data_IF_029501280847
#
_entry.id   IF_029501280847
#
_cell.length_a   1.000
_cell.length_b   1.000
_cell.length_c   1.000
_cell.angle_alpha   90.00
_cell.angle_beta   90.00
_cell.angle_gamma   90.00
#
_symmetry.space_group_name_H-M   'P 1'
#
loop_
_entity.id
_entity.type
_entity.pdbx_description
1 polymer ?
#
# COMPACT_ATOMS: atom_id res chain seq x y z
N UNK A 1 -9.54 -16.88 17.31
CA UNK A 1 -9.46 -15.49 17.11
C UNK A 1 -9.06 -14.89 15.59
N UNK A 2 -9.34 -14.34 15.18
CA UNK A 2 -9.05 -14.18 13.56
C UNK A 2 -8.15 -13.81 13.28
N UNK A 3 -6.45 -14.51 12.98
CA UNK A 3 -5.51 -14.27 12.91
C UNK A 3 -5.32 -13.45 11.26
N UNK A 4 -6.55 -13.15 10.46
CA UNK A 4 -6.44 -12.64 9.27
C UNK A 4 -6.29 -11.51 9.41
N UNK A 5 -5.94 -10.11 9.28
CA UNK A 5 -5.89 -9.12 8.31
C UNK A 5 -7.02 -8.53 8.16
N UNK A 6 -7.51 -7.49 8.26
CA UNK A 6 -8.66 -6.63 7.87
C UNK A 6 -8.43 -6.43 6.17
N UNK A 7 -9.84 -6.98 5.39
CA UNK A 7 -9.77 -6.88 3.87
C UNK A 7 -9.37 -5.71 3.53
N UNK A 8 -8.89 -5.47 2.46
CA UNK A 8 -8.90 -3.57 1.74
C UNK A 8 -9.98 -2.94 1.69
N UNK A 9 -9.65 -1.83 2.84
CA UNK A 9 -11.09 -0.79 2.58
C UNK A 9 -10.74 0.23 1.74
N UNK A 10 -11.88 1.03 0.66
CA UNK A 10 -12.25 1.98 0.19
C UNK A 10 -12.93 2.94 1.18
N UNK A 11 -12.28 4.34 1.64
CA UNK A 11 -12.40 5.00 2.30
C UNK A 11 -12.82 6.26 1.17
N UNK A 12 -14.50 6.59 1.04
CA UNK A 12 -14.83 7.47 -0.17
C UNK A 12 -15.51 8.73 0.38
N UNK A 13 -15.16 10.17 0.12
CA UNK A 13 -16.37 11.26 0.25
C UNK A 13 -15.75 12.11 0.68
N UNK A 14 -16.02 13.83 0.61
CA UNK A 14 -15.86 14.52 0.31
C UNK A 14 -14.93 15.13 1.75
N UNK A 15 -13.83 16.08 1.15
CA UNK A 15 -12.79 16.55 2.15
C UNK A 15 -13.45 16.68 3.98
N UNK A 16 -13.07 16.44 4.80
CA UNK A 16 -13.53 16.93 6.42
C UNK A 16 -14.70 15.74 6.68
N UNK A 17 -14.72 14.34 6.27
CA UNK A 17 -15.92 13.47 7.07
C UNK A 17 -15.12 12.30 7.62
N UNK A 18 -13.88 12.94 8.07
CA UNK A 18 -13.40 11.63 9.17
C UNK A 18 -12.95 10.23 8.24
N UNK A 19 -12.17 10.75 7.14
CA UNK A 19 -11.38 9.24 6.48
C UNK A 19 -10.11 9.42 6.92
N UNK A 20 -9.49 9.91 7.09
CA UNK A 20 -8.42 10.03 7.93
C UNK A 20 -8.10 9.10 9.25
N UNK A 21 -9.82 9.94 10.32
CA UNK A 21 -10.20 8.92 11.58
C UNK A 21 -10.18 8.35 11.31
N UNK A 22 -11.09 7.56 10.11
CA UNK A 22 -11.61 6.26 10.41
C UNK A 22 -10.38 5.47 10.04
N UNK A 23 -9.25 5.59 9.10
CA UNK A 23 -7.96 4.82 9.38
C UNK A 23 -7.85 4.53 10.82
N UNK A 24 -7.56 5.26 11.38
CA UNK A 24 -6.68 5.46 12.69
C UNK A 24 -7.42 4.71 13.71
N UNK A 25 -8.79 5.01 13.26
CA UNK A 25 -10.12 3.79 14.40
C UNK A 25 -9.71 2.42 13.69
N UNK A 26 -9.75 1.79 12.74
CA UNK A 26 -9.21 0.33 11.99
C UNK A 26 -8.41 0.13 12.80
N UNK A 27 -7.34 1.07 12.73
CA UNK A 27 -5.62 0.34 13.19
C UNK A 27 -5.82 0.10 14.57
N UNK A 28 -6.02 1.02 15.20
CA UNK A 28 -6.49 1.09 16.54
C UNK A 28 -7.09 -0.14 17.14
N UNK A 29 -8.51 -0.04 16.76
CA UNK A 29 -9.17 -1.50 17.41
C UNK A 29 -8.47 -2.74 16.54
N UNK A 30 -7.93 -2.60 16.07
CA UNK A 30 -6.97 -3.92 14.85
C UNK A 30 -5.50 -4.30 16.06
N UNK A 31 -5.21 -3.31 17.03
CA UNK A 31 -4.11 -3.36 17.77
C UNK A 31 -2.95 -3.09 16.88
N UNK A 32 -2.72 -2.51 15.84
CA UNK A 32 -1.90 -2.77 14.88
C UNK A 32 -0.88 -1.13 14.42
N UNK A 33 -0.28 -1.31 14.16
CA UNK A 33 0.99 -0.27 13.33
C UNK A 33 -0.18 0.74 12.00
N UNK A 34 0.11 2.05 11.65
CA UNK A 34 -0.70 2.69 10.88
C UNK A 34 0.32 3.10 9.74
N UNK A 35 0.81 2.85 8.96
CA UNK A 35 1.52 4.10 7.98
C UNK A 35 0.81 4.91 6.91
N UNK A 36 0.96 5.95 7.26
CA UNK A 36 0.20 7.14 5.92
C UNK A 36 0.93 7.76 5.09
N UNK A 37 0.57 7.74 3.83
CA UNK A 37 0.79 8.29 2.92
C UNK A 37 -0.18 9.15 1.89
N UNK A 38 0.57 9.45 0.76
CA UNK A 38 -0.47 10.11 -0.11
C UNK A 38 -0.54 9.55 -1.76
N UNK A 39 -1.39 9.58 -2.38
CA UNK A 39 -1.36 8.98 -3.55
C UNK A 39 -0.35 10.18 -4.30
N UNK A 40 -0.21 11.70 -4.52
CA UNK A 40 0.96 12.71 -4.48
C UNK A 40 1.82 12.13 -4.67
N UNK A 41 2.39 11.63 -3.28
CA UNK A 41 3.75 11.71 -2.53
C UNK A 41 4.20 9.95 -3.08
N UNK A 42 3.94 9.32 -3.78
CA UNK A 42 4.04 8.16 -4.77
C UNK A 42 4.23 8.04 -5.99
N UNK A 43 5.74 8.55 -6.06
CA UNK A 43 5.89 8.97 -8.21
C UNK A 43 6.06 7.77 -8.87
N UNK A 44 6.38 6.55 -7.98
CA UNK A 44 7.30 6.16 -8.78
C UNK A 44 6.98 4.58 -8.07
N UNK A 45 7.24 3.06 -8.92
CA UNK A 45 6.91 1.80 -8.30
C UNK A 45 8.08 1.59 -6.82
N UNK A 46 8.93 2.21 -7.00
CA UNK A 46 10.33 1.80 -5.88
C UNK A 46 9.85 2.47 -4.67
N UNK A 47 8.70 3.91 -5.04
CA UNK A 47 8.46 4.48 -3.61
C UNK A 47 7.29 3.70 -3.40
N UNK A 48 6.40 3.34 -3.53
CA UNK A 48 5.56 1.78 -3.05
C UNK A 48 5.68 1.00 -2.74
N UNK A 49 7.04 0.43 -3.08
CA UNK A 49 7.95 -0.94 -2.70
C UNK A 49 8.94 -0.44 -1.09
N UNK A 50 9.38 0.35 -1.22
CA UNK A 50 9.72 0.96 -0.11
C UNK A 50 9.11 1.31 1.02
N UNK A 51 7.49 1.84 1.04
CA UNK A 51 6.81 1.69 1.96
C UNK A 51 6.33 0.20 2.31
N UNK A 52 5.97 -0.32 1.19
CA UNK A 52 5.29 -2.29 1.82
C UNK A 52 6.52 -2.86 2.20
N UNK A 53 7.88 -2.30 2.38
CA UNK A 53 8.74 -3.32 2.93
C UNK A 53 9.23 -2.73 4.57
N UNK A 54 8.81 -1.45 4.43
CA UNK A 54 8.46 -1.13 5.95
C UNK A 54 7.36 -1.64 6.60
N UNK A 55 6.17 -2.32 5.91
CA UNK A 55 5.15 -2.66 7.15
C UNK A 55 5.65 -3.75 7.92
N UNK A 56 5.05 -3.81 9.08
CA UNK A 56 5.14 -4.66 9.88
C UNK A 56 3.84 -5.77 9.93
N UNK A 57 4.29 -7.13 9.71
CA UNK A 57 2.59 -8.02 9.49
C UNK A 57 1.55 -7.38 10.07
N UNK A 58 0.10 -6.95 9.57
CA UNK A 58 -1.24 -6.43 10.15
C UNK A 58 -1.33 -5.26 9.97
N UNK A 59 -0.12 -4.53 9.70
CA UNK A 59 0.00 -2.86 9.88
C UNK A 59 -0.97 -2.52 8.56
N UNK A 60 -1.43 -1.17 8.99
CA UNK A 60 -2.51 -1.00 8.20
C UNK A 60 -1.96 0.46 7.41
N UNK A 61 -1.52 0.06 6.12
CA UNK A 61 -1.20 1.14 5.16
C UNK A 61 -2.39 2.30 4.15
N UNK A 62 -2.76 3.71 4.68
CA UNK A 62 -3.08 4.37 4.51
C UNK A 62 -2.67 5.16 3.65
N UNK A 63 -3.24 4.89 2.33
CA UNK A 63 -2.95 6.36 1.03
C UNK A 63 -4.16 6.95 0.83
N UNK A 64 -4.17 8.45 1.70
CA UNK A 64 -4.91 9.60 1.09
C UNK A 64 -5.16 9.86 -0.28
N UNK A 65 -5.82 10.09 -0.70
CA UNK A 65 -6.23 10.55 -2.40
C UNK A 65 -5.38 9.41 -3.36
N UNK A 66 -5.83 8.20 -2.35
CA UNK A 66 -5.52 7.22 -4.19
C UNK A 66 -5.91 7.01 -5.17
N UNK A 67 -6.93 7.89 -5.63
CA UNK A 67 -7.20 8.20 -6.98
C UNK A 67 -6.49 9.21 -7.93
N UNK A 68 -5.17 9.70 -6.85
CA UNK A 68 -4.30 10.32 -7.64
C UNK A 68 -3.04 9.97 -8.04
N UNK A 69 -2.53 8.45 -7.62
CA UNK A 69 -1.49 7.49 -8.14
C UNK A 69 -1.38 7.30 -9.25
N UNK A 70 0.02 7.46 -10.34
CA UNK A 70 0.46 7.20 -11.32
C UNK A 70 -0.19 5.95 -11.64
N UNK A 71 -0.77 5.50 -12.91
CA UNK A 71 -1.01 4.67 -13.40
C UNK A 71 -0.32 3.27 -13.24
N UNK A 72 0.69 3.94 -13.38
CA UNK A 72 2.31 2.52 -13.55
C UNK A 72 2.52 2.15 -11.78
N UNK A 73 1.82 3.03 -10.91
CA UNK A 73 1.78 2.61 -9.49
C UNK A 73 0.94 2.00 -8.91
N UNK A 74 -0.19 2.42 -9.78
CA UNK A 74 -1.81 1.84 -9.66
C UNK A 74 -1.62 -0.10 -9.98
N UNK A 75 -0.67 -0.11 -10.80
CA UNK A 75 -0.62 -1.26 -11.61
C UNK A 75 -0.07 -2.34 -10.72
N UNK A 76 1.11 -1.86 -10.00
CA UNK A 76 2.00 -2.93 -9.09
C UNK A 76 1.09 -2.60 -7.91
N UNK A 77 0.05 -1.77 -7.05
CA UNK A 77 -0.37 -1.60 -6.09
C UNK A 77 -1.42 -3.12 -6.30
N UNK A 78 -2.20 -2.85 -7.39
CA UNK A 78 -2.65 -4.12 -7.44
C UNK A 78 -2.56 -5.27 -7.55
N UNK A 79 -0.97 -5.68 -8.31
CA UNK A 79 -0.51 -6.80 -8.29
C UNK A 79 -0.03 -7.45 -6.40
N UNK A 80 0.20 -5.57 -6.04
CA UNK A 80 0.21 -6.24 -4.31
C UNK A 80 -0.62 -6.82 -3.50
N UNK A 81 -1.91 -6.25 -4.02
CA UNK A 81 -3.06 -6.81 -3.76
C UNK A 81 -4.00 -8.01 -3.66
N UNK A 82 -3.43 -8.20 -4.79
CA UNK A 82 -4.45 -9.73 -5.31
C UNK A 82 -3.47 -10.94 -5.21
N UNK A 83 -1.83 -10.62 -5.43
CA UNK A 83 -1.44 -11.85 -5.03
C UNK A 83 -0.07 -11.68 -4.20
N UNK A 84 -0.03 -10.57 -3.49
CA UNK A 84 1.13 -10.44 -2.46
C UNK A 84 2.61 -10.65 -2.92
N UNK A 85 2.68 -10.01 -3.94
CA UNK A 85 4.09 -9.97 -5.17
C UNK A 85 3.96 -8.85 -5.85
N UNK A 86 5.39 -8.06 -6.06
CA UNK A 86 5.67 -7.02 -6.93
C UNK A 86 6.47 -6.94 -8.32
N UNK A 87 6.31 -7.01 -9.17
CA UNK A 87 7.06 -7.28 -10.22
C UNK A 87 7.67 -5.25 -10.42
N UNK A 88 8.86 -5.40 -10.55
CA UNK A 88 9.19 -3.75 -10.64
C UNK A 88 10.73 -4.12 -11.77
N UNK A 89 10.50 -3.37 -12.41
CA UNK A 89 11.93 -3.62 -13.31
C UNK A 89 12.98 -2.11 -12.45
N UNK A 90 14.18 -3.09 -12.60
CA UNK A 90 15.32 -2.26 -11.53
C UNK A 90 16.28 -1.91 -12.41
N UNK A 91 17.00 -0.74 -12.30
CA UNK A 91 18.00 -0.65 -13.60
C UNK A 91 17.62 0.54 -14.50
N UNK A 92 18.48 1.21 -15.34
CA UNK A 92 18.61 2.13 -16.16
C UNK A 92 19.14 1.51 -17.26
N UNK A 93 18.67 1.69 -18.58
CA UNK A 93 19.28 1.31 -19.77
C UNK A 93 19.31 -0.16 -19.86
N UNK A 94 20.06 -0.67 -20.78
CA UNK A 94 20.93 -2.05 -21.27
C UNK A 94 20.80 -2.81 -20.04
N UNK A 95 21.40 -2.31 -18.52
CA UNK A 95 21.31 -3.27 -17.37
C UNK A 95 20.05 -3.48 -16.44
N UNK A 96 18.88 -2.90 -17.51
CA UNK A 96 17.70 -3.13 -16.51
C UNK A 96 17.16 -4.25 -16.42
N UNK A 97 16.74 -5.30 -15.64
CA UNK A 97 15.98 -6.45 -15.16
C UNK A 97 15.05 -6.07 -14.24
N UNK A 98 14.34 -7.02 -14.73
CA UNK A 98 13.40 -7.80 -13.78
C UNK A 98 12.99 -8.09 -12.60
N UNK A 99 12.73 -7.83 -11.73
CA UNK A 99 12.60 -8.24 -9.96
C UNK A 99 11.63 -8.79 -9.41
N UNK A 100 11.19 -10.23 -9.25
CA UNK A 100 10.21 -10.20 -8.74
C UNK A 100 10.67 -10.14 -6.64
N UNK A 101 9.36 -9.54 -6.33
CA UNK A 101 9.72 -9.00 -4.59
C UNK A 101 8.49 -9.98 -4.43
N UNK A 102 8.73 -10.66 -3.30
CA UNK A 102 7.10 -11.84 -2.40
C UNK A 102 7.41 -10.66 -1.19
N UNK A 103 5.76 -10.03 -1.64
CA UNK A 103 5.83 -9.41 -0.25
C UNK A 103 5.82 -10.51 1.35
N UNK A 104 5.85 -10.08 2.00
CA UNK A 104 4.91 -10.95 3.21
C UNK A 104 3.56 -10.88 3.20
N UNK A 105 2.81 -12.10 3.44
CA UNK A 105 1.46 -11.76 3.28
C UNK A 105 0.93 -11.07 4.11
N UNK A 106 0.27 -9.58 3.73
CA UNK A 106 0.01 -8.78 4.29
C UNK A 106 -1.74 -9.80 4.73
N UNK A 107 -1.26 -9.90 6.03
CA UNK A 107 -2.13 -10.95 6.61
C UNK A 107 -3.56 -11.03 6.63
#
# INVERSE_FOLDING_TARGET
MRDEALDHVLLFGPPGLGKTTMALVIANELGVGIKQTSGPVIEKAGDLVAILNDLEPGDVLFIDEIHRLPMAVEEVLYSAMEDFYIDIMIGTGDTSRSVHLDLPPLP
#
